data_IF_823294259493
#
_entry.id   IF_823294259493
#
_cell.length_a   1.000
_cell.length_b   1.000
_cell.length_c   1.000
_cell.angle_alpha   90.00
_cell.angle_beta   90.00
_cell.angle_gamma   90.00
#
_symmetry.space_group_name_H-M   'P 1'
#
loop_
_entity.id
_entity.type
_entity.pdbx_description
1 polymer ?
#
# COMPACT_ATOMS: atom_id res chain seq x y z
N UNK A 1 0.89 17.71 3.20
CA UNK A 1 0.72 18.44 1.54
C UNK A 1 -0.65 17.98 0.70
N UNK A 2 -0.75 16.66 0.41
CA UNK A 2 -1.60 15.63 -0.06
C UNK A 2 -3.02 16.50 0.54
N UNK A 3 -3.49 16.25 1.85
CA UNK A 3 -4.39 16.35 2.56
C UNK A 3 -4.77 17.92 2.31
N UNK A 4 -3.79 19.21 2.02
CA UNK A 4 -4.35 20.17 2.09
C UNK A 4 -4.47 20.46 0.36
N UNK A 5 -4.12 19.53 -0.52
CA UNK A 5 -4.91 19.62 -2.19
C UNK A 5 -6.11 19.08 -2.14
N UNK A 6 -6.41 18.11 -1.42
CA UNK A 6 -7.28 17.73 -1.39
C UNK A 6 -8.48 18.34 -1.17
N UNK A 7 -8.46 19.26 0.05
CA UNK A 7 -9.42 20.02 0.46
C UNK A 7 -9.04 21.54 -0.28
N UNK A 8 -8.46 21.72 -1.22
CA UNK A 8 -8.26 22.52 -2.09
C UNK A 8 -9.43 22.22 -3.38
N UNK A 9 -9.11 20.74 -3.94
CA UNK A 9 -9.84 20.34 -4.84
C UNK A 9 -11.72 20.13 -4.52
N UNK A 10 -11.78 19.58 -3.26
CA UNK A 10 -12.78 19.91 -2.23
C UNK A 10 -13.92 21.39 -2.62
N UNK A 11 -12.78 22.51 -2.02
CA UNK A 11 -13.90 23.33 -2.09
C UNK A 11 -13.87 23.95 -3.49
N UNK A 12 -12.76 23.84 -4.75
CA UNK A 12 -13.03 24.09 -5.67
C UNK A 12 -14.13 23.53 -6.19
N UNK A 13 -14.00 22.32 -6.00
CA UNK A 13 -15.74 21.57 -6.76
C UNK A 13 -17.22 21.77 -6.46
N UNK A 14 -17.30 22.57 -4.87
CA UNK A 14 -18.31 22.78 -4.28
C UNK A 14 -18.49 24.21 -3.97
N UNK A 15 -18.10 25.14 -4.29
CA UNK A 15 -18.01 26.23 -4.33
C UNK A 15 -17.48 26.95 -5.36
N UNK A 16 -18.28 28.66 -5.62
CA UNK A 16 -18.01 29.04 -6.71
C UNK A 16 -16.42 30.20 -5.77
N UNK A 17 -15.80 29.80 -7.08
CA UNK A 17 -14.56 30.27 -6.32
C UNK A 17 -14.48 31.93 -6.80
N UNK A 18 -14.16 33.19 -6.01
CA UNK A 18 -14.37 34.39 -6.18
C UNK A 18 -13.09 35.20 -6.29
N UNK A 19 -12.09 34.41 -5.98
CA UNK A 19 -10.48 34.95 -6.32
C UNK A 19 -9.54 34.56 -5.10
N UNK A 20 -8.28 35.42 -5.06
CA UNK A 20 -6.98 34.65 -4.38
C UNK A 20 -7.31 35.00 -3.62
N UNK A 21 -6.37 34.87 -2.06
CA UNK A 21 -6.12 35.70 -1.25
C UNK A 21 -4.47 36.46 -0.54
N UNK A 22 -4.09 37.24 -0.56
CA UNK A 22 -3.31 37.87 -0.81
C UNK A 22 -2.30 37.21 0.76
N UNK A 23 -1.48 36.64 0.59
CA UNK A 23 -0.58 36.42 2.12
C UNK A 23 0.45 35.45 1.51
N UNK A 24 0.46 34.13 2.41
CA UNK A 24 1.68 33.54 2.36
C UNK A 24 1.95 32.42 0.89
N UNK A 25 0.82 32.04 0.20
CA UNK A 25 0.99 31.55 -1.33
C UNK A 25 0.71 32.54 -2.88
N UNK A 26 -0.23 33.68 -2.31
CA UNK A 26 0.02 34.82 -3.46
C UNK A 26 0.62 35.94 -2.41
N UNK A 27 0.85 36.83 -3.32
CA UNK A 27 1.12 38.44 -3.53
C UNK A 27 -0.01 39.30 -3.58
N UNK A 28 -0.08 40.12 -3.19
CA UNK A 28 -1.27 41.83 -3.39
C UNK A 28 -1.73 41.92 -4.84
N UNK A 29 -0.77 41.57 -5.97
CA UNK A 29 -1.16 41.53 -7.31
C UNK A 29 -1.76 40.41 -7.37
N UNK A 30 -1.64 39.56 -7.11
CA UNK A 30 -2.21 37.72 -7.55
C UNK A 30 -1.48 36.70 -7.74
N UNK A 31 -0.22 37.52 -7.76
CA UNK A 31 1.21 36.06 -8.17
C UNK A 31 1.30 35.20 -7.75
N UNK A 32 1.67 34.34 -7.84
CA UNK A 32 2.37 33.02 -7.28
C UNK A 32 3.75 33.66 -6.22
N UNK A 33 3.60 33.15 -5.24
CA UNK A 33 5.17 32.91 -4.29
C UNK A 33 5.83 31.74 -4.42
N UNK A 34 7.28 32.07 -4.21
CA UNK A 34 8.43 30.93 -4.46
C UNK A 34 7.00 29.80 -3.35
N UNK A 35 6.70 30.47 -1.44
CA UNK A 35 6.50 29.25 -1.16
C UNK A 35 5.37 28.29 -1.69
N UNK A 36 4.19 28.77 -2.45
CA UNK A 36 3.04 27.68 -3.51
C UNK A 36 4.26 27.02 -4.59
N UNK A 37 4.79 27.42 -4.91
CA UNK A 37 5.46 26.82 -5.89
C UNK A 37 6.52 25.29 -4.83
N UNK A 38 7.08 25.77 -4.27
CA UNK A 38 7.48 24.59 -3.31
C UNK A 38 6.36 23.67 -2.51
N UNK A 39 5.73 24.35 -2.54
CA UNK A 39 4.08 23.45 -2.12
C UNK A 39 3.26 22.50 -3.24
N UNK A 40 3.20 23.15 -4.67
CA UNK A 40 3.31 22.52 -5.67
C UNK A 40 4.06 21.39 -5.55
N UNK A 41 5.03 21.12 -5.93
CA UNK A 41 6.36 20.55 -5.41
C UNK A 41 5.97 19.58 -5.14
N UNK A 42 5.99 19.50 -3.33
CA UNK A 42 5.71 19.16 -2.15
C UNK A 42 4.44 17.89 -2.80
N UNK A 43 3.39 18.60 -3.08
CA UNK A 43 1.73 17.80 -3.90
C UNK A 43 2.60 16.90 -5.06
N UNK A 44 3.26 17.34 -6.01
CA UNK A 44 3.38 16.05 -6.99
C UNK A 44 4.36 15.13 -6.24
N UNK A 45 5.45 15.38 -5.50
CA UNK A 45 6.37 14.58 -4.86
C UNK A 45 5.31 13.25 -4.68
N UNK A 46 4.77 14.00 -3.71
CA UNK A 46 3.55 12.93 -2.88
C UNK A 46 2.86 12.11 -3.68
N UNK A 47 1.66 12.64 -4.41
CA UNK A 47 1.25 11.76 -5.55
C UNK A 47 1.89 11.00 -6.28
N UNK A 48 3.34 11.08 -6.45
CA UNK A 48 3.80 10.00 -7.00
C UNK A 48 4.51 9.03 -6.18
N UNK A 49 4.54 8.97 -4.74
CA UNK A 49 4.94 8.35 -4.13
C UNK A 49 3.70 7.32 -3.83
N UNK A 50 2.48 7.89 -3.50
CA UNK A 50 1.10 7.41 -3.06
C UNK A 50 0.52 6.60 -4.43
N UNK A 51 1.11 7.33 -5.85
CA UNK A 51 1.09 5.69 -6.66
C UNK A 51 1.89 4.76 -6.92
N UNK A 52 3.12 4.88 -6.34
CA UNK A 52 4.06 4.26 -6.02
C UNK A 52 3.77 2.94 -4.49
N UNK A 53 3.22 3.75 -3.97
CA UNK A 53 2.62 2.55 -2.41
C UNK A 53 1.43 1.78 -3.08
N UNK A 54 0.58 2.36 -4.09
CA UNK A 54 -0.60 1.77 -4.08
C UNK A 54 -0.08 0.63 -5.32
N UNK A 55 0.64 0.80 -5.99
CA UNK A 55 1.48 -0.12 -6.98
C UNK A 55 2.00 -1.50 -6.47
N UNK A 56 2.96 -0.91 -5.42
CA UNK A 56 3.40 -2.01 -4.37
C UNK A 56 2.22 -2.51 -3.15
N UNK A 57 1.16 -1.99 -3.11
CA UNK A 57 0.46 -2.50 -2.13
C UNK A 57 -0.24 -3.67 -3.27
N UNK A 58 -0.70 -3.24 -4.81
CA UNK A 58 -0.95 -3.99 -5.50
C UNK A 58 -0.38 -5.64 -5.96
N UNK A 59 0.91 -5.03 -5.79
CA UNK A 59 1.96 -6.20 -6.28
C UNK A 59 1.78 -7.28 -5.00
N UNK A 60 2.50 -6.87 -3.62
CA UNK A 60 1.94 -7.41 -2.51
C UNK A 60 0.61 -6.59 -1.45
N UNK A 61 -0.31 -7.01 -1.44
CA UNK A 61 -1.43 -6.90 -0.91
C UNK A 61 -1.44 -7.06 0.47
N UNK A 62 -1.76 -6.38 1.55
CA UNK A 62 -1.41 -6.85 2.86
C UNK A 62 -2.47 -7.42 3.51
N UNK A 63 -2.22 -8.06 4.57
CA UNK A 63 -2.94 -9.17 5.61
C UNK A 63 -3.88 -8.40 6.32
N UNK A 64 -4.67 -9.38 6.49
CA UNK A 64 -5.89 -8.45 7.58
C UNK A 64 -4.75 -9.24 8.69
N UNK A 65 -5.32 -8.56 10.12
CA UNK A 65 -4.21 -8.52 11.15
C UNK A 65 -5.19 -8.10 12.47
N UNK A 66 -5.60 -9.06 13.28
CA UNK A 66 -6.04 -8.72 15.12
C UNK A 66 -5.22 -8.96 15.99
N UNK A 67 -5.59 -8.58 17.36
CA UNK A 67 -4.72 -9.05 18.76
C UNK A 67 -5.97 -9.04 19.53
N UNK A 68 -5.50 -10.20 20.16
CA UNK A 68 -6.53 -10.23 21.26
C UNK A 68 -5.85 -10.46 22.62
N UNK A 69 -6.17 -10.62 23.87
CA UNK A 69 -5.41 -10.75 24.91
C UNK A 69 -5.43 -12.32 25.21
N UNK A 70 -6.58 -12.62 25.09
CA UNK A 70 -6.89 -13.99 24.72
C UNK A 70 -6.11 -15.25 24.10
N UNK A 71 -6.16 -14.43 22.75
CA UNK A 71 -5.81 -15.48 21.37
C UNK A 71 -4.30 -14.90 20.99
N UNK A 72 -4.19 -13.93 21.47
CA UNK A 72 -2.58 -13.46 20.82
C UNK A 72 -3.00 -12.14 19.41
N UNK A 73 -1.63 -12.36 18.53
CA UNK A 73 -1.47 -11.91 17.52
C UNK A 73 -2.05 -12.78 16.44
N UNK A 74 -2.76 -12.26 15.19
CA UNK A 74 -2.86 -13.30 14.28
C UNK A 74 -3.13 -12.60 12.90
N UNK A 75 -2.92 -13.10 11.91
CA UNK A 75 -2.40 -12.90 10.41
C UNK A 75 -3.46 -13.52 9.56
N UNK A 76 -3.77 -12.92 8.52
CA UNK A 76 -4.99 -13.68 7.63
C UNK A 76 -4.77 -13.15 6.02
N UNK A 77 -5.37 -13.78 4.89
CA UNK A 77 -5.68 -13.52 3.61
C UNK A 77 -6.57 -13.62 3.21
N UNK A 78 -7.47 -13.03 2.22
CA UNK A 78 -8.72 -13.11 2.44
C UNK A 78 -9.01 -12.62 1.17
N UNK A 79 -10.15 -12.62 0.13
CA UNK A 79 -9.93 -12.10 -0.87
C UNK A 79 -10.57 -10.66 -0.74
N UNK A 80 -10.31 -9.93 0.47
CA UNK A 80 -10.28 -8.79 1.21
C UNK A 80 -9.74 -8.25 2.26
N UNK A 81 -8.49 -7.96 1.99
CA UNK A 81 -7.53 -7.54 2.91
C UNK A 81 -6.89 -6.60 3.07
N UNK A 82 -6.53 -5.73 3.49
CA UNK A 82 -5.49 -4.49 3.67
C UNK A 82 -6.24 -3.47 2.57
N UNK A 83 -7.91 -3.60 2.65
CA UNK A 83 -8.54 -2.50 1.79
C UNK A 83 -8.12 -2.61 0.23
N UNK A 84 -7.63 -3.83 0.02
CA UNK A 84 -7.47 -4.63 -1.48
C UNK A 84 -8.82 -5.82 -1.69
N UNK A 85 -9.65 -5.76 -3.04
CA UNK A 85 -10.42 -6.67 -3.63
C UNK A 85 -9.95 -7.87 -4.29
N UNK A 86 -10.04 -8.74 -4.19
CA UNK A 86 -8.96 -9.46 -5.56
C UNK A 86 -10.12 -11.14 -5.48
N UNK A 87 -9.77 -11.99 -6.41
CA UNK A 87 -10.37 -13.36 -6.74
C UNK A 87 -9.82 -14.23 -6.14
N UNK A 88 -8.85 -14.10 -5.14
CA UNK A 88 -8.24 -14.89 -4.47
C UNK A 88 -7.59 -14.40 -2.81
N UNK A 89 -7.76 -15.89 -2.29
CA UNK A 89 -7.60 -15.47 -0.31
C UNK A 89 -5.70 -14.95 0.06
N UNK A 90 -5.07 -16.77 -0.53
CA UNK A 90 -3.65 -16.68 -0.55
C UNK A 90 -2.99 -16.97 0.80
N UNK A 91 -2.08 -17.03 1.18
CA UNK A 91 -1.57 -17.19 2.56
C UNK A 91 -0.32 -16.08 3.04
N UNK A 92 -0.63 -15.94 4.29
CA UNK A 92 0.63 -14.44 4.96
C UNK A 92 1.96 -15.39 4.73
N UNK A 93 2.70 -14.01 4.32
CA UNK A 93 4.06 -14.24 4.09
C UNK A 93 4.22 -12.76 4.93
N UNK A 94 5.89 -13.20 5.49
CA UNK A 94 6.87 -11.46 6.04
C UNK A 94 7.41 -11.44 4.83
N UNK A 95 7.17 -10.09 4.45
CA UNK A 95 8.01 -8.82 3.66
C UNK A 95 8.91 -8.21 4.21
N UNK A 96 10.41 -8.08 4.05
CA UNK A 96 11.15 -7.73 4.47
C UNK A 96 11.42 -6.33 3.88
N UNK A 97 11.87 -4.80 3.95
CA UNK A 97 12.36 -4.19 3.44
C UNK A 97 13.62 -4.03 3.41
N UNK A 98 14.17 -4.09 2.33
CA UNK A 98 15.97 -4.17 1.88
C UNK A 98 16.39 -2.77 3.14
N UNK A 99 17.38 -3.43 3.83
CA UNK A 99 18.37 -2.54 4.82
C UNK A 99 17.33 -2.56 6.31
N UNK A 100 16.32 -3.12 6.39
CA UNK A 100 15.39 -3.30 7.35
C UNK A 100 15.15 -4.27 7.82
N UNK A 101 15.33 -4.29 9.48
CA UNK A 101 14.45 -5.93 10.17
C UNK A 101 12.98 -6.22 10.05
N UNK A 102 12.50 -4.86 9.91
CA UNK A 102 10.99 -4.87 9.70
C UNK A 102 10.41 -5.32 9.03
N UNK A 103 9.28 -6.32 8.69
CA UNK A 103 9.07 -7.03 7.85
C UNK A 103 7.46 -6.65 7.89
N UNK A 104 6.56 -6.43 7.18
CA UNK A 104 5.37 -6.32 7.13
C UNK A 104 4.37 -7.38 5.99
N UNK A 105 3.28 -8.00 7.11
CA UNK A 105 2.59 -9.34 6.13
C UNK A 105 2.15 -8.80 5.12
N UNK A 106 1.83 -9.87 4.31
CA UNK A 106 1.69 -9.56 3.12
C UNK A 106 1.00 -11.20 2.43
N UNK A 107 0.07 -11.08 1.55
CA UNK A 107 -0.92 -12.34 0.86
C UNK A 107 0.04 -12.41 -0.11
N UNK A 108 0.34 -14.11 -0.63
CA UNK A 108 0.55 -14.35 -1.88
C UNK A 108 0.00 -15.39 -2.39
N UNK A 109 -0.36 -15.56 -3.87
CA UNK A 109 -1.25 -16.71 -4.21
C UNK A 109 -0.74 -17.89 -3.94
N UNK A 110 -1.81 -18.86 -3.49
CA UNK A 110 -1.01 -20.41 -3.29
C UNK A 110 -0.20 -21.29 -4.79
N UNK A 111 -1.44 -21.17 -5.92
CA UNK A 111 -0.86 -21.71 -7.16
C UNK A 111 0.63 -20.59 -7.54
N UNK A 112 1.00 -19.46 -6.93
CA UNK A 112 2.56 -19.38 -7.23
C UNK A 112 3.35 -19.98 -5.99
N UNK A 113 3.17 -20.82 -5.45
CA UNK A 113 3.59 -21.39 -4.59
C UNK A 113 4.25 -23.25 -5.02
N UNK A 114 3.62 -23.33 -5.86
CA UNK A 114 3.91 -24.76 -6.41
C UNK A 114 4.65 -24.89 -7.44
N UNK A 115 5.67 -25.81 -7.46
CA UNK A 115 7.02 -26.29 -8.71
C UNK A 115 6.14 -26.96 -9.71
N UNK A 116 5.42 -26.59 -10.54
CA UNK A 116 5.05 -27.62 -11.61
C UNK A 116 3.74 -27.83 -11.96
N UNK A 117 2.77 -26.73 -12.76
CA UNK A 117 2.20 -26.95 -13.62
C UNK A 117 2.13 -26.16 -14.79
N UNK A 118 2.74 -26.49 -15.68
CA UNK A 118 2.62 -25.95 -17.07
C UNK A 118 1.04 -25.56 -17.66
N UNK A 119 0.49 -24.55 -17.79
CA UNK A 119 -0.74 -24.52 -18.16
C UNK A 119 -1.22 -22.71 -18.59
N UNK A 120 -0.66 -22.07 -19.51
CA UNK A 120 -1.00 -21.71 -20.49
C UNK A 120 -1.97 -20.09 -19.50
N UNK A 121 -1.38 -19.14 -19.37
CA UNK A 121 -1.73 -17.96 -19.76
C UNK A 121 -0.83 -16.72 -19.34
N UNK A 122 -0.61 -16.05 -20.38
CA UNK A 122 0.02 -14.66 -20.56
C UNK A 122 0.32 -13.63 -19.49
N UNK A 123 1.97 -13.39 -19.56
CA UNK A 123 2.51 -12.23 -18.92
C UNK A 123 2.35 -11.29 -17.55
N UNK A 124 3.49 -11.67 -16.86
CA UNK A 124 3.75 -10.47 -15.90
C UNK A 124 3.91 -11.40 -14.32
N UNK A 125 3.59 -12.51 -14.01
CA UNK A 125 3.66 -12.79 -12.51
C UNK A 125 4.65 -13.83 -11.83
N UNK A 126 5.78 -13.86 -12.65
CA UNK A 126 7.11 -15.04 -12.42
C UNK A 126 8.07 -14.50 -11.43
N UNK A 127 7.90 -12.73 -11.20
CA UNK A 127 8.78 -12.12 -10.76
C UNK A 127 8.45 -11.95 -8.70
N UNK A 128 7.69 -12.49 -8.33
CA UNK A 128 7.41 -12.33 -7.16
C UNK A 128 7.56 -13.12 -6.13
N UNK A 129 7.92 -14.44 -7.07
CA UNK A 129 8.20 -15.13 -5.49
C UNK A 129 9.44 -15.60 -5.26
N UNK A 130 10.43 -15.39 -5.96
CA UNK A 130 12.31 -15.18 -5.74
C UNK A 130 12.47 -13.82 -5.18
N UNK A 131 11.80 -13.31 -4.57
CA UNK A 131 11.77 -11.68 -3.44
C UNK A 131 12.69 -12.51 -2.78
N UNK A 132 13.91 -11.84 -2.84
CA UNK A 132 14.95 -12.85 -1.57
C UNK A 132 14.18 -12.15 0.00
N UNK A 133 13.46 -11.41 0.45
CA UNK A 133 12.94 -10.55 1.01
C UNK A 133 11.45 -11.23 1.98
N UNK A 134 11.13 -12.16 1.01
CA UNK A 134 10.12 -13.25 1.53
C UNK A 134 10.15 -14.69 2.47
N UNK A 135 9.83 -14.15 3.53
CA UNK A 135 9.62 -15.39 4.61
C UNK A 135 8.11 -15.80 5.01
N UNK A 136 8.44 -16.75 5.00
CA UNK A 136 7.29 -17.73 5.67
C UNK A 136 7.28 -17.58 7.13
N UNK A 137 6.11 -17.71 7.88
CA UNK A 137 6.02 -17.38 9.52
C UNK A 137 6.42 -19.10 10.04
N UNK A 138 6.88 -18.72 11.32
CA UNK A 138 7.41 -20.09 11.91
C UNK A 138 5.76 -20.40 12.58
N UNK A 139 5.72 -21.61 12.83
CA UNK A 139 5.40 -22.39 13.56
C UNK A 139 3.79 -22.45 12.18
N UNK A 140 3.59 -21.76 11.59
CA UNK A 140 2.68 -21.99 10.66
C UNK A 140 2.68 -22.53 8.89
N UNK A 141 1.10 -23.35 8.98
CA UNK A 141 1.41 -24.29 7.74
C UNK A 141 1.53 -23.18 6.53
N UNK A 142 2.41 -23.86 5.67
CA UNK A 142 2.93 -23.03 4.61
C UNK A 142 1.49 -22.53 3.31
N UNK A 143 0.66 -23.93 3.49
CA UNK A 143 -0.42 -23.54 2.57
C UNK A 143 -1.52 -22.65 3.69
N UNK A 144 -1.68 -22.38 4.61
CA UNK A 144 -2.84 -22.23 4.96
C UNK A 144 -3.05 -20.21 5.01
N UNK A 145 -4.29 -20.03 4.80
CA UNK A 145 -4.63 -18.91 4.68
C UNK A 145 -4.24 -17.77 5.82
N UNK A 146 -4.44 -18.47 7.43
CA UNK A 146 -3.65 -17.77 8.30
C UNK A 146 -2.69 -18.17 9.44
N UNK A 147 -2.50 -17.40 10.15
CA UNK A 147 -1.02 -17.93 10.94
C UNK A 147 -0.95 -16.79 12.46
N UNK A 148 -1.08 -17.85 13.39
CA UNK A 148 -1.13 -17.31 14.62
C UNK A 148 0.25 -17.10 15.47
N UNK A 149 0.36 -15.86 15.28
CA UNK A 149 1.90 -15.29 16.00
C UNK A 149 2.30 -15.57 17.72
N UNK A 150 3.29 -16.07 17.36
CA UNK A 150 4.14 -16.26 18.74
C UNK A 150 4.64 -14.31 19.28
N UNK A 151 4.50 -14.31 20.03
CA UNK A 151 5.31 -13.14 21.36
C UNK A 151 6.60 -13.72 21.18
#
# INVERSE_FOLDING_TARGET
MLAIQNWLSFYCKNYVHIGKVAGRFYQENGEPTKVLEEARALIEEGEKLQAEEAERKNQFPPCNSEWSSAGGSRVWCSKQSGGISREWSGVPRKLYEPGSSRSHCVCIKTEELLPGQEKSTRLSNQGKLNNPNLQEYEGCHPLSEWCALKE
#
